data_IF_648553972950
#
_entry.id   IF_648553972950
#
_cell.length_a   1.000
_cell.length_b   1.000
_cell.length_c   1.000
_cell.angle_alpha   90.00
_cell.angle_beta   90.00
_cell.angle_gamma   90.00
#
_symmetry.space_group_name_H-M   'P 1'
#
loop_
_entity.id
_entity.type
_entity.pdbx_description
1 polymer ?
#
# COMPACT_ATOMS: atom_id res chain seq x y z
N UNK A 1 -3.30 -17.31 2.60
CA UNK A 1 -4.30 -16.40 1.97
C UNK A 1 -3.40 -15.08 2.61
N UNK A 2 -3.31 -13.96 1.23
CA UNK A 2 -2.87 -12.65 1.31
C UNK A 2 -3.66 -12.07 1.59
N UNK A 3 -3.30 -11.34 2.76
CA UNK A 3 -3.86 -9.96 3.14
C UNK A 3 -3.02 -8.90 2.96
N UNK A 4 -4.08 -7.64 2.43
CA UNK A 4 -3.74 -6.37 2.50
C UNK A 4 -3.56 -5.65 3.53
N UNK A 5 -2.37 -4.72 3.91
CA UNK A 5 -2.67 -3.79 5.20
C UNK A 5 -1.78 -2.47 4.83
N UNK A 6 -2.80 -1.29 5.11
CA UNK A 6 -1.97 0.00 5.16
C UNK A 6 -0.74 0.12 5.96
N UNK A 7 0.10 0.66 5.51
CA UNK A 7 1.40 1.44 6.68
C UNK A 7 1.88 2.40 6.62
N UNK A 8 1.35 3.46 7.62
CA UNK A 8 2.15 4.59 7.48
C UNK A 8 3.59 4.82 7.66
N UNK A 9 3.92 5.92 6.98
CA UNK A 9 5.87 5.68 6.44
C UNK A 9 5.98 7.34 6.98
N UNK A 10 7.30 7.50 7.67
CA UNK A 10 7.76 8.55 7.53
C UNK A 10 8.95 8.54 6.61
N UNK A 11 8.40 10.03 5.83
CA UNK A 11 9.57 9.86 4.50
C UNK A 11 10.46 11.08 4.24
N UNK A 12 11.54 11.26 3.75
CA UNK A 12 12.48 12.14 3.61
C UNK A 12 12.28 12.40 2.32
N UNK A 13 12.22 13.74 1.82
CA UNK A 13 12.70 14.23 0.45
C UNK A 13 13.42 15.18 0.29
N UNK A 14 14.60 15.30 -0.61
CA UNK A 14 15.38 16.48 -0.60
C UNK A 14 14.96 17.99 -1.09
N UNK A 15 13.61 17.54 -1.33
CA UNK A 15 12.93 19.02 -2.13
C UNK A 15 12.05 19.32 -0.82
N UNK A 16 11.30 18.74 -0.24
CA UNK A 16 9.98 19.10 0.77
C UNK A 16 10.77 18.79 1.78
N UNK A 17 11.45 17.98 2.68
CA UNK A 17 12.04 17.65 3.86
C UNK A 17 11.29 16.33 4.75
N UNK A 18 10.79 16.28 5.74
CA UNK A 18 10.13 15.07 6.34
C UNK A 18 8.16 15.24 5.89
N UNK A 19 8.02 13.97 5.40
CA UNK A 19 6.67 13.84 5.18
C UNK A 19 6.19 12.51 5.36
N UNK A 20 4.64 12.61 6.01
CA UNK A 20 4.30 11.29 6.11
C UNK A 20 2.93 10.61 4.94
N UNK A 21 3.45 9.74 4.61
CA UNK A 21 3.56 9.07 3.19
C UNK A 21 2.45 7.35 3.83
N UNK A 22 1.74 6.88 2.85
CA UNK A 22 1.06 5.58 3.39
C UNK A 22 1.72 4.08 2.17
N UNK A 23 1.86 3.36 3.05
CA UNK A 23 2.08 2.29 1.40
C UNK A 23 1.27 0.62 2.25
N UNK A 24 1.69 -0.15 1.39
CA UNK A 24 0.64 -1.52 1.30
C UNK A 24 1.81 -2.69 2.21
N UNK A 25 1.24 -3.12 2.61
CA UNK A 25 2.02 -4.41 2.97
C UNK A 25 0.74 -5.79 2.99
N UNK A 26 1.77 -6.80 2.41
CA UNK A 26 1.25 -7.89 1.92
C UNK A 26 1.93 -8.57 2.86
N UNK A 27 0.61 -9.64 3.16
CA UNK A 27 1.08 -10.75 4.28
C UNK A 27 0.37 -12.19 4.01
N UNK A 28 1.04 -12.92 4.37
CA UNK A 28 0.21 -14.52 3.96
C UNK A 28 0.53 -15.21 5.71
N UNK A 29 -0.43 -14.90 6.86
CA UNK A 29 -0.60 -15.14 8.11
C UNK A 29 0.01 -14.39 8.71
N UNK A 30 1.26 -15.16 9.25
CA UNK A 30 2.59 -13.98 9.77
C UNK A 30 3.85 -13.33 8.97
N UNK A 31 3.62 -14.11 7.59
CA UNK A 31 5.08 -13.61 7.11
C UNK A 31 4.51 -12.68 5.79
N UNK A 32 5.77 -11.34 6.13
CA UNK A 32 5.44 -9.88 4.94
C UNK A 32 6.04 -11.19 3.69
N UNK A 33 5.39 -10.46 2.71
CA UNK A 33 5.84 -11.05 1.24
C UNK A 33 6.07 -10.04 0.68
N UNK A 34 5.53 -8.71 1.06
CA UNK A 34 5.73 -7.93 -0.34
C UNK A 34 5.68 -6.82 1.09
N UNK A 35 6.39 -5.34 0.38
CA UNK A 35 5.82 -3.88 1.20
C UNK A 35 6.19 -3.16 -0.27
N UNK A 36 5.02 -2.25 -0.39
CA UNK A 36 5.05 -1.24 -1.34
C UNK A 36 5.08 -0.27 -0.32
N UNK A 37 6.35 0.81 -0.77
CA UNK A 37 6.32 2.07 0.18
C UNK A 37 5.74 3.17 -0.66
N UNK A 38 5.40 4.35 -0.43
CA UNK A 38 5.23 5.66 -0.46
C UNK A 38 4.10 5.63 -1.81
N UNK A 39 2.89 5.10 -1.68
CA UNK A 39 2.12 4.79 -2.63
C UNK A 39 1.48 6.25 -2.57
N UNK A 40 0.54 6.39 -1.63
CA UNK A 40 -0.05 8.19 -1.62
C UNK A 40 0.87 8.48 -0.23
N UNK A 41 0.31 9.93 -0.39
CA UNK A 41 0.37 10.80 0.85
C UNK A 41 -1.14 10.73 1.13
N UNK A 42 -2.27 10.07 0.77
CA UNK A 42 -3.95 10.68 1.15
C UNK A 42 -4.06 9.26 1.44
N UNK A 43 -4.18 8.94 2.89
CA UNK A 43 -4.54 7.75 4.01
C UNK A 43 -5.82 7.24 3.11
N UNK A 44 -6.60 8.25 2.82
CA UNK A 44 -8.06 7.59 2.26
C UNK A 44 -7.82 6.48 1.08
N UNK A 45 -7.00 6.95 0.45
CA UNK A 45 -6.76 6.51 -1.03
C UNK A 45 -6.70 5.33 -0.62
N UNK A 46 -5.20 5.12 0.19
CA UNK A 46 -4.69 3.99 0.37
C UNK A 46 -5.44 2.89 1.60
N UNK A 47 -6.26 3.15 1.92
CA UNK A 47 -7.50 2.59 2.75
C UNK A 47 -7.97 1.95 2.33
N UNK A 48 -9.01 2.79 1.48
CA UNK A 48 -9.85 2.10 0.18
C UNK A 48 -9.40 1.57 -0.47
N UNK A 49 -8.56 1.50 -1.24
CA UNK A 49 -7.14 0.48 -2.05
C UNK A 49 -7.08 -1.29 -1.13
N UNK A 50 -6.88 -0.88 -0.20
CA UNK A 50 -6.49 -2.01 0.89
C UNK A 50 -7.85 -2.77 1.02
N UNK A 51 -9.08 -2.10 1.10
CA UNK A 51 -9.99 -2.41 1.28
C UNK A 51 -10.57 -3.29 0.35
N UNK A 52 -10.54 -2.80 -0.82
CA UNK A 52 -11.09 -3.45 -1.96
C UNK A 52 -10.16 -4.72 -2.30
N UNK A 53 -8.88 -4.47 -2.27
CA UNK A 53 -8.10 -5.38 -2.21
C UNK A 53 -8.53 -6.53 -1.50
N UNK A 54 -8.87 -6.18 -0.14
CA UNK A 54 -8.74 -7.56 0.28
C UNK A 54 -10.62 -8.05 -0.12
N UNK A 55 -11.73 -7.41 -0.21
CA UNK A 55 -12.83 -7.47 -0.47
C UNK A 55 -12.48 -9.00 -1.96
N UNK A 56 -11.69 -8.57 -3.00
CA UNK A 56 -11.77 -9.35 -4.14
C UNK A 56 -10.84 -9.96 -4.20
N UNK A 57 -10.60 -10.54 -3.09
CA UNK A 57 -9.09 -11.78 -2.96
C UNK A 57 -8.08 -11.31 -3.95
N UNK A 58 -7.74 -9.73 -4.28
CA UNK A 58 -6.59 -9.59 -5.35
C UNK A 58 -5.33 -10.51 -5.18
N UNK A 59 -5.21 -10.49 -6.35
CA UNK A 59 -3.78 -11.97 -6.14
C UNK A 59 -2.78 -10.54 -6.46
N UNK A 60 -1.67 -11.14 -5.54
CA UNK A 60 -0.53 -9.87 -5.49
C UNK A 60 0.36 -9.85 -7.09
N UNK A 61 -0.09 -10.44 -8.01
CA UNK A 61 0.65 -10.03 -9.57
C UNK A 61 -0.59 -8.65 -10.11
N UNK A 62 -1.48 -8.59 -9.45
CA UNK A 62 -2.31 -7.99 -9.88
C UNK A 62 -1.97 -6.34 -9.08
N UNK A 63 -1.65 -6.15 -8.12
CA UNK A 63 -1.66 -5.03 -7.04
C UNK A 63 -0.74 -3.79 -7.82
N UNK A 64 0.46 -3.69 -8.49
CA UNK A 64 0.88 -2.98 -9.15
C UNK A 64 -0.14 -2.16 -10.19
N UNK A 65 -0.82 -3.14 -11.14
CA UNK A 65 -1.33 -2.50 -12.40
C UNK A 65 -2.72 -1.84 -11.32
N UNK A 66 -3.10 -1.95 -10.17
CA UNK A 66 -4.30 -1.39 -9.61
C UNK A 66 -3.85 -0.30 -9.20
N UNK A 67 -2.80 -0.09 -8.63
CA UNK A 67 -2.09 1.42 -7.83
C UNK A 67 -1.79 2.29 -8.98
N UNK A 68 -1.34 1.77 -10.13
CA UNK A 68 -0.99 2.49 -11.42
C UNK A 68 -2.46 3.16 -12.11
N UNK A 69 -3.77 2.83 -11.95
CA UNK A 69 -4.93 2.41 -12.45
C UNK A 69 -5.48 4.00 -11.55
N UNK A 70 -5.23 3.78 -9.84
CA UNK A 70 -5.64 4.57 -9.32
C UNK A 70 -4.51 6.25 -8.95
N UNK A 71 -3.35 5.95 -9.27
CA UNK A 71 -2.43 6.96 -9.35
C UNK A 71 -2.25 7.62 -10.54
#
# INVERSE_FOLDING_TARGET
MIKYRSIREEMFSDEIGSYISYGIELADGDNVVRKISDVSTDEETVSHLVLLSNELNLSPIHIDDVISDIL
#
